data_IF_380740140360
#
_entry.id   IF_380740140360
#
_cell.length_a   1.000
_cell.length_b   1.000
_cell.length_c   1.000
_cell.angle_alpha   90.00
_cell.angle_beta   90.00
_cell.angle_gamma   90.00
#
_symmetry.space_group_name_H-M   'P 1'
#
loop_
_entity.id
_entity.type
_entity.pdbx_description
1 polymer ?
#
# COMPACT_ATOMS: atom_id res chain seq x y z
N UNK A 1 -7.23 -39.20 -2.23
CA UNK A 1 -6.22 -38.21 -2.16
C UNK A 1 -6.05 -37.08 -2.85
N UNK A 2 -6.68 -35.77 -2.59
CA UNK A 2 -6.64 -34.37 -3.39
C UNK A 2 -5.23 -34.27 -3.92
N UNK A 3 -4.77 -34.27 -5.22
CA UNK A 3 -3.46 -33.87 -5.57
C UNK A 3 -3.28 -32.64 -5.03
N UNK A 4 -2.36 -32.95 -4.23
CA UNK A 4 -1.60 -31.27 -3.81
C UNK A 4 -1.56 -30.78 -5.12
N UNK A 5 -2.27 -28.90 -5.33
CA UNK A 5 -1.65 -28.35 -6.12
C UNK A 5 -0.52 -27.89 -6.43
N UNK A 6 -0.20 -27.72 -7.30
CA UNK A 6 1.54 -27.33 -7.35
C UNK A 6 1.69 -25.94 -6.98
N UNK A 7 2.74 -25.49 -6.03
CA UNK A 7 2.76 -23.92 -5.82
C UNK A 7 2.97 -23.19 -6.83
N UNK A 8 2.14 -21.90 -7.22
CA UNK A 8 2.15 -20.92 -8.13
C UNK A 8 3.96 -20.46 -7.95
N UNK A 9 4.19 -20.49 -8.93
CA UNK A 9 5.97 -19.85 -9.37
C UNK A 9 5.67 -18.18 -9.80
N UNK A 10 6.32 -17.80 -8.79
CA UNK A 10 6.48 -16.34 -8.54
C UNK A 10 7.68 -16.01 -9.26
N UNK A 11 7.86 -14.58 -9.70
CA UNK A 11 8.77 -13.49 -10.12
C UNK A 11 9.19 -12.69 -9.13
N UNK A 12 10.24 -12.22 -8.98
CA UNK A 12 10.40 -10.71 -8.52
C UNK A 12 10.76 -9.72 -9.54
N UNK A 13 9.95 -8.57 -9.57
CA UNK A 13 10.91 -7.47 -10.76
C UNK A 13 11.47 -5.71 -9.63
N UNK A 14 12.62 -6.01 -9.23
CA UNK A 14 12.67 -4.94 -7.59
C UNK A 14 12.92 -6.09 -6.62
N UNK A 15 14.15 -6.35 -6.17
CA UNK A 15 14.85 -6.21 -5.15
C UNK A 15 15.39 -5.71 -4.02
N UNK A 16 15.20 -4.08 -4.06
CA UNK A 16 15.36 -3.27 -3.30
C UNK A 16 15.18 -3.97 -1.68
N UNK A 17 15.17 -3.13 -0.71
CA UNK A 17 14.76 -3.23 0.83
C UNK A 17 13.47 -4.13 0.93
N UNK A 18 12.04 -3.24 0.26
CA UNK A 18 11.35 -4.02 0.10
C UNK A 18 10.80 -5.42 -0.51
N UNK A 19 10.99 -4.89 -1.66
CA UNK A 19 11.02 -6.43 -2.38
C UNK A 19 11.74 -7.54 -1.63
N UNK A 20 12.78 -7.54 -0.82
CA UNK A 20 13.56 -8.49 -0.30
C UNK A 20 12.43 -8.78 0.95
N UNK A 21 12.10 -7.93 1.56
CA UNK A 21 11.43 -8.24 2.62
C UNK A 21 10.14 -9.19 1.99
N UNK A 22 9.33 -8.83 1.07
CA UNK A 22 8.35 -9.84 0.71
C UNK A 22 8.42 -10.57 0.44
N UNK A 23 9.82 -11.11 -0.19
CA UNK A 23 10.68 -12.21 -0.55
C UNK A 23 10.56 -12.64 0.25
N UNK A 24 11.37 -12.77 1.37
CA UNK A 24 11.51 -13.39 2.34
C UNK A 24 10.05 -13.68 2.75
N UNK A 25 9.27 -12.83 3.33
CA UNK A 25 7.69 -13.35 3.42
C UNK A 25 6.76 -14.41 2.99
N UNK A 26 6.72 -14.74 2.01
CA UNK A 26 6.42 -15.57 0.67
C UNK A 26 7.31 -16.76 0.88
N UNK A 27 8.34 -16.56 0.49
CA UNK A 27 9.09 -18.17 1.10
C UNK A 27 8.97 -18.88 2.34
N UNK A 28 9.18 -17.68 3.61
CA UNK A 28 8.62 -18.33 4.53
C UNK A 28 6.93 -18.99 5.15
N UNK A 29 6.17 -18.38 4.19
CA UNK A 29 4.58 -18.96 3.88
C UNK A 29 4.53 -20.39 3.52
N UNK A 30 5.90 -20.49 2.74
CA UNK A 30 5.42 -21.79 1.70
C UNK A 30 4.51 -21.97 0.89
N UNK A 31 3.62 -21.14 0.68
CA UNK A 31 2.52 -20.99 0.02
C UNK A 31 2.34 -21.02 -1.57
N UNK A 32 3.96 -20.43 -1.99
CA UNK A 32 4.29 -20.09 -3.76
C UNK A 32 5.90 -20.55 -3.45
N UNK A 33 6.28 -20.79 -5.00
CA UNK A 33 7.73 -20.81 -4.97
C UNK A 33 8.21 -19.62 -6.28
N UNK A 34 9.32 -18.99 -5.32
CA UNK A 34 10.09 -17.91 -6.00
C UNK A 34 11.12 -18.63 -7.18
N UNK A 35 10.63 -18.54 -8.04
CA UNK A 35 11.38 -19.11 -9.19
C UNK A 35 12.09 -18.06 -10.00
N UNK A 36 12.53 -16.86 -9.90
CA UNK A 36 12.96 -15.91 -10.65
C UNK A 36 13.07 -14.63 -9.73
N UNK A 37 14.25 -14.08 -10.10
CA UNK A 37 14.33 -12.76 -10.01
C UNK A 37 14.79 -11.99 -10.77
N UNK A 38 14.29 -10.41 -10.94
CA UNK A 38 15.18 -9.55 -11.32
C UNK A 38 15.42 -8.17 -11.11
N UNK A 39 16.54 -7.66 -10.99
CA UNK A 39 16.62 -6.45 -10.63
C UNK A 39 18.01 -5.26 -11.15
N UNK A 40 17.79 -4.33 -11.70
CA UNK A 40 18.98 -3.42 -12.71
C UNK A 40 20.04 -3.37 -11.80
N UNK A 41 19.73 -3.37 -10.17
CA UNK A 41 21.07 -3.51 -9.17
C UNK A 41 22.32 -5.03 -9.32
N UNK A 42 22.90 -5.13 -9.79
CA UNK A 42 23.42 -6.42 -9.25
C UNK A 42 23.55 -7.11 -7.78
N UNK A 43 23.95 -6.20 -7.35
CA UNK A 43 23.84 -6.38 -6.00
C UNK A 43 22.31 -6.68 -5.00
N UNK A 44 21.56 -6.26 -5.69
CA UNK A 44 19.98 -6.13 -4.95
C UNK A 44 19.76 -7.70 -5.54
N UNK A 45 20.09 -8.23 -6.87
CA UNK A 45 19.60 -9.13 -7.05
C UNK A 45 20.54 -10.69 -6.21
N UNK A 46 21.72 -10.36 -5.99
CA UNK A 46 22.71 -11.49 -5.47
C UNK A 46 22.11 -11.67 -4.02
N UNK A 47 21.79 -10.38 -3.43
CA UNK A 47 21.22 -10.60 -1.93
C UNK A 47 19.90 -11.66 -1.90
N UNK A 48 18.69 -11.23 -2.88
CA UNK A 48 17.97 -11.99 -2.95
C UNK A 48 18.06 -13.30 -3.08
N UNK A 49 18.83 -13.65 -4.38
CA UNK A 49 19.17 -14.61 -4.51
C UNK A 49 19.64 -15.76 -3.51
N UNK A 50 20.40 -14.94 -2.53
CA UNK A 50 20.93 -16.04 -1.39
C UNK A 50 19.81 -16.28 -0.05
N UNK A 51 18.79 -15.70 -0.38
CA UNK A 51 17.00 -15.88 0.10
C UNK A 51 16.46 -16.88 -0.55
N UNK A 52 16.17 -17.10 -2.27
CA UNK A 52 15.50 -17.74 -3.04
C UNK A 52 17.16 -18.54 -3.63
N UNK A 53 17.36 -19.15 -3.06
CA UNK A 53 19.10 -20.49 -3.99
C UNK A 53 18.47 -21.11 -5.12
N UNK A 54 17.03 -21.40 -5.71
CA UNK A 54 16.69 -22.37 -6.63
C UNK A 54 16.05 -20.33 -7.44
N UNK A 55 15.93 -19.36 -7.29
CA UNK A 55 15.74 -18.76 -8.30
C UNK A 55 16.42 -18.52 -9.33
N UNK A 56 15.99 -18.26 -10.78
CA UNK A 56 17.22 -17.57 -11.88
C UNK A 56 17.39 -16.17 -11.26
N UNK A 57 17.95 -15.84 -11.94
CA UNK A 57 19.06 -14.37 -11.52
C UNK A 57 18.58 -14.01 -13.31
N UNK A 58 17.99 -12.92 -13.70
CA UNK A 58 17.44 -12.62 -14.73
C UNK A 58 17.98 -10.93 -14.75
N UNK A 59 18.10 -10.06 -15.94
CA UNK A 59 18.22 -8.83 -15.49
C UNK A 59 17.15 -7.72 -16.35
N UNK A 60 15.98 -8.39 -16.55
CA UNK A 60 14.85 -7.33 -17.30
C UNK A 60 13.57 -8.01 -17.21
N UNK A 61 12.66 -7.45 -16.85
CA UNK A 61 11.53 -8.01 -17.40
C UNK A 61 10.86 -8.20 -18.59
N UNK A 62 11.33 -8.33 -19.69
CA UNK A 62 11.47 -9.02 -20.88
C UNK A 62 11.89 -10.70 -20.44
N UNK A 63 13.06 -10.56 -20.20
CA UNK A 63 13.85 -12.21 -19.39
C UNK A 63 12.73 -12.97 -18.57
N UNK A 64 12.45 -12.47 -17.34
CA UNK A 64 11.49 -12.84 -16.54
C UNK A 64 9.97 -12.93 -16.98
N UNK A 65 9.25 -12.47 -17.88
CA UNK A 65 7.77 -12.54 -18.78
C UNK A 65 7.90 -14.26 -19.74
N UNK A 66 9.12 -14.65 -19.91
CA UNK A 66 9.41 -15.61 -20.95
C UNK A 66 9.61 -17.02 -19.70
N UNK A 67 9.96 -16.97 -18.77
CA UNK A 67 10.29 -18.09 -17.63
C UNK A 67 8.70 -18.94 -17.67
N UNK A 68 7.42 -18.89 -17.83
CA UNK A 68 6.41 -19.38 -17.57
C UNK A 68 6.12 -19.05 -16.08
N UNK A 69 6.26 -18.22 -15.70
CA UNK A 69 5.58 -17.73 -14.23
C UNK A 69 3.98 -17.45 -14.36
N UNK A 70 3.35 -18.01 -13.10
CA UNK A 70 1.94 -17.81 -12.81
C UNK A 70 1.93 -16.17 -12.30
N UNK A 71 2.64 -15.96 -11.89
CA UNK A 71 2.94 -14.35 -11.36
C UNK A 71 4.01 -13.87 -11.03
N UNK A 72 3.70 -12.08 -11.21
CA UNK A 72 4.69 -11.45 -10.97
C UNK A 72 4.90 -10.71 -9.53
N UNK A 73 5.92 -9.72 -8.74
CA UNK A 73 5.77 -9.04 -7.57
C UNK A 73 6.55 -7.91 -7.95
N UNK A 74 6.18 -6.89 -8.17
CA UNK A 74 6.73 -5.51 -8.92
C UNK A 74 7.20 -4.66 -7.48
N UNK A 75 8.34 -4.32 -7.44
CA UNK A 75 8.94 -3.34 -6.23
C UNK A 75 9.90 -2.48 -6.58
N UNK A 76 9.91 -2.15 -8.27
CA UNK A 76 10.74 -0.99 -8.22
C UNK A 76 10.38 0.36 -8.33
N UNK A 77 10.95 1.44 -8.26
CA UNK A 77 10.35 3.12 -8.16
C UNK A 77 8.88 3.02 -9.03
N UNK A 78 7.86 3.88 -8.46
CA UNK A 78 7.11 3.91 -9.07
C UNK A 78 6.94 4.33 -10.26
N UNK A 79 7.63 5.16 -11.04
CA UNK A 79 7.64 5.15 -12.71
C UNK A 79 7.90 3.97 -12.95
N UNK A 80 7.80 3.28 -13.06
CA UNK A 80 7.93 1.43 -13.73
C UNK A 80 6.55 0.63 -13.17
N UNK A 81 5.88 1.39 -12.21
CA UNK A 81 4.65 0.28 -12.00
C UNK A 81 3.70 0.20 -13.24
N UNK A 82 3.30 1.25 -13.27
CA UNK A 82 2.41 1.09 -14.39
C UNK A 82 2.53 0.07 -15.59
N UNK A 83 3.22 0.38 -16.21
CA UNK A 83 4.03 0.13 -17.36
C UNK A 83 4.56 -1.46 -17.31
N UNK A 84 5.03 -1.90 -16.23
CA UNK A 84 5.51 -3.13 -15.82
C UNK A 84 4.42 -4.45 -15.63
N UNK A 85 3.17 -3.32 -14.69
CA UNK A 85 2.46 -3.95 -14.32
C UNK A 85 1.41 -4.71 -15.27
N UNK A 86 1.13 -3.56 -16.51
CA UNK A 86 0.41 -3.77 -17.79
C UNK A 86 0.90 -4.80 -18.44
N UNK A 87 2.44 -4.94 -18.66
CA UNK A 87 3.10 -6.25 -19.21
C UNK A 87 2.88 -7.00 -18.86
N UNK A 88 3.08 -7.02 -17.63
CA UNK A 88 2.90 -8.23 -17.14
C UNK A 88 1.99 -9.15 -17.08
N UNK A 89 0.44 -8.62 -16.86
CA UNK A 89 -1.01 -8.56 -17.23
C UNK A 89 -1.28 -9.14 -18.52
N UNK A 90 -0.75 -8.37 -19.48
CA UNK A 90 -1.10 -8.86 -20.67
C UNK A 90 -0.15 -10.15 -20.99
N UNK A 91 1.03 -10.03 -20.53
CA UNK A 91 1.50 -11.54 -20.26
C UNK A 91 1.16 -12.98 -19.84
N UNK A 92 -0.21 -12.31 -18.98
CA UNK A 92 -1.08 -13.43 -18.59
C UNK A 92 -0.59 -13.76 -17.03
N UNK A 93 0.20 -12.89 -16.14
CA UNK A 93 0.64 -13.03 -14.76
C UNK A 93 -0.27 -12.20 -13.75
N UNK A 94 -0.66 -12.99 -12.96
CA UNK A 94 -1.35 -12.12 -11.73
C UNK A 94 -0.08 -11.01 -11.16
N UNK A 95 -0.54 -9.81 -10.80
CA UNK A 95 0.57 -8.82 -10.06
C UNK A 95 0.50 -8.65 -8.84
N UNK A 96 1.05 -8.84 -7.98
CA UNK A 96 1.05 -7.89 -6.63
C UNK A 96 2.32 -6.59 -6.90
N UNK A 97 1.75 -5.58 -6.60
CA UNK A 97 2.61 -4.09 -6.92
C UNK A 97 2.97 -3.61 -5.84
N UNK A 98 3.85 -2.85 -5.54
CA UNK A 98 4.31 -2.10 -4.37
C UNK A 98 3.39 -0.58 -4.90
N UNK A 99 2.83 -0.19 -3.49
CA UNK A 99 2.33 1.08 -3.48
C UNK A 99 3.31 2.56 -4.18
N UNK A 100 2.85 3.06 -4.26
CA UNK A 100 1.47 3.44 -5.16
C UNK A 100 1.27 2.57 -6.39
N UNK A 101 0.11 2.30 -6.82
CA UNK A 101 -0.25 1.31 -8.13
C UNK A 101 0.39 2.30 -9.58
N UNK A 102 0.20 3.38 -9.44
CA UNK A 102 0.91 4.35 -10.28
C UNK A 102 0.85 5.38 -9.89
N UNK A 103 1.34 6.47 -10.33
CA UNK A 103 1.82 8.44 -10.33
C UNK A 103 0.15 8.94 -10.14
N UNK A 104 -0.62 8.26 -11.22
CA UNK A 104 -1.69 9.36 -11.10
C UNK A 104 -3.36 8.32 -11.11
N UNK A 105 -4.25 8.56 -11.20
CA UNK A 105 -5.59 7.96 -11.44
C UNK A 105 -5.26 7.24 -12.73
N UNK A 106 -4.92 7.60 -13.64
CA UNK A 106 -5.13 7.32 -14.99
C UNK A 106 -4.31 6.12 -15.44
N UNK A 107 -3.13 6.28 -14.66
CA UNK A 107 -1.67 4.89 -14.45
C UNK A 107 -2.68 3.97 -13.87
N UNK A 108 -3.03 4.05 -12.72
CA UNK A 108 -4.25 3.04 -11.84
C UNK A 108 -5.25 2.53 -12.70
N UNK A 109 -5.90 3.32 -13.46
CA UNK A 109 -6.88 2.30 -13.83
C UNK A 109 -6.21 2.48 -15.33
N UNK A 110 -5.32 1.82 -15.84
CA UNK A 110 -4.66 1.40 -16.61
C UNK A 110 -4.31 -0.04 -16.30
N UNK A 111 -3.94 -0.48 -15.14
CA UNK A 111 -3.21 -1.13 -14.77
C UNK A 111 -4.55 -2.28 -14.01
N UNK A 112 -5.74 -1.46 -13.61
CA UNK A 112 -6.72 -2.25 -13.52
C UNK A 112 -8.06 -2.64 -14.37
N UNK A 113 -7.67 -1.80 -15.78
CA UNK A 113 -8.25 -2.11 -16.64
C UNK A 113 -7.58 -3.29 -17.72
N UNK A 114 -6.29 -3.54 -17.41
CA UNK A 114 -5.61 -4.93 -17.95
C UNK A 114 -5.34 -6.52 -17.45
N UNK A 115 -5.90 -6.01 -15.54
CA UNK A 115 -6.16 -6.64 -14.75
C UNK A 115 -7.52 -7.30 -15.40
N UNK A 116 -8.27 -6.58 -15.69
CA UNK A 116 -10.38 -7.17 -15.78
C UNK A 116 -9.72 -7.91 -17.29
N UNK A 117 -8.90 -7.15 -18.13
CA UNK A 117 -9.28 -7.85 -19.38
C UNK A 117 -8.07 -8.92 -19.74
N UNK A 118 -7.64 -9.41 -18.83
CA UNK A 118 -6.36 -10.34 -19.16
C UNK A 118 -7.33 -11.09 -18.21
N UNK A 119 -8.64 -10.80 -16.79
CA UNK A 119 -8.71 -12.20 -15.90
C UNK A 119 -7.45 -12.02 -14.87
N UNK A 120 -6.87 -11.79 -14.51
CA UNK A 120 -5.52 -12.16 -13.85
C UNK A 120 -5.66 -11.31 -12.31
N UNK A 121 -5.33 -11.77 -11.15
CA UNK A 121 -5.31 -11.14 -9.93
C UNK A 121 -4.63 -9.77 -9.65
N UNK A 122 -4.91 -8.44 -9.38
CA UNK A 122 -4.20 -7.52 -8.69
C UNK A 122 -4.23 -7.17 -7.61
N UNK A 123 -2.82 -7.17 -6.80
CA UNK A 123 -2.57 -6.62 -5.40
C UNK A 123 -2.25 -5.45 -5.48
N UNK A 124 -2.01 -5.01 -4.58
CA UNK A 124 -1.14 -3.20 -4.36
C UNK A 124 -0.72 -3.44 -2.59
N UNK A 125 0.26 -3.06 -2.35
CA UNK A 125 1.18 -3.90 -0.60
C UNK A 125 0.39 -2.36 0.27
N UNK A 126 -0.63 -2.35 0.53
CA UNK A 126 -1.53 -1.80 1.33
C UNK A 126 -1.32 -2.21 2.67
N UNK A 127 0.16 -2.21 3.10
CA UNK A 127 0.60 -3.53 3.89
C UNK A 127 -0.08 -2.98 5.70
N UNK A 128 -0.73 -1.87 5.98
CA UNK A 128 -1.13 -1.59 7.42
C UNK A 128 -2.54 -1.88 7.50
N UNK A 129 -3.08 -2.48 6.42
CA UNK A 129 -4.73 -2.95 6.78
C UNK A 129 -4.45 -4.61 7.41
N UNK A 130 -3.21 -5.35 7.19
CA UNK A 130 -2.51 -6.24 7.43
C UNK A 130 -1.89 -6.55 9.28
N UNK A 131 -1.87 -4.88 9.58
CA UNK A 131 -1.83 -4.94 11.29
C UNK A 131 -2.66 -5.61 12.01
N UNK A 132 -2.65 -6.25 12.89
CA UNK A 132 -3.17 -6.86 14.44
C UNK A 132 -4.00 -5.84 14.64
N UNK A 133 -3.49 -4.79 14.95
CA UNK A 133 -4.24 -3.56 15.29
C UNK A 133 -5.44 -3.15 14.54
N UNK A 134 -5.11 -2.43 13.72
CA UNK A 134 -6.26 -2.21 12.21
C UNK A 134 -7.47 -3.56 11.84
N UNK A 135 -7.01 -4.38 11.52
CA UNK A 135 -7.80 -5.97 11.76
C UNK A 135 -8.90 -5.73 12.76
N UNK A 136 -8.50 -5.69 13.95
CA UNK A 136 -9.45 -5.51 14.95
C UNK A 136 -10.09 -3.94 14.93
N UNK A 137 -9.45 -3.25 14.70
CA UNK A 137 -10.29 -1.90 14.67
C UNK A 137 -11.49 -2.09 13.57
N UNK A 138 -11.16 -2.94 12.42
CA UNK A 138 -12.07 -2.87 11.17
C UNK A 138 -12.95 -3.79 11.41
N UNK A 139 -12.70 -4.85 12.61
CA UNK A 139 -14.04 -6.27 13.06
C UNK A 139 -15.01 -5.30 14.09
N UNK A 140 -14.39 -4.61 14.93
CA UNK A 140 -15.47 -3.49 15.39
C UNK A 140 -16.27 -2.54 14.22
N UNK A 141 -15.54 -1.93 13.65
CA UNK A 141 -16.62 -0.81 12.95
C UNK A 141 -17.69 -2.20 12.04
N UNK A 142 -17.16 -3.07 11.91
CA UNK A 142 -17.62 -3.65 11.21
C UNK A 142 -19.16 -4.77 11.10
N UNK A 143 -18.75 -4.70 12.57
CA UNK A 143 -19.50 -5.79 13.34
C UNK A 143 -20.77 -4.62 14.37
N UNK A 144 -20.38 -3.05 13.61
CA UNK A 144 -21.22 -1.61 14.35
C UNK A 144 -21.52 -1.29 15.32
N UNK A 145 -20.30 -2.33 16.37
CA UNK A 145 -20.17 -1.67 17.82
C UNK A 145 -19.73 0.10 18.18
N UNK A 146 -19.56 0.22 17.37
CA UNK A 146 -19.33 1.98 17.24
C UNK A 146 -20.15 2.65 16.75
N UNK A 147 -21.68 2.23 16.17
CA UNK A 147 -22.55 2.63 15.63
C UNK A 147 -21.99 2.72 14.09
N UNK A 148 -23.47 4.40 13.83
CA UNK A 148 -22.64 4.68 12.36
C UNK A 148 -21.19 5.68 12.39
N UNK A 149 -19.75 5.35 11.77
CA UNK A 149 -18.55 6.38 12.06
C UNK A 149 -19.40 6.95 10.57
N UNK A 150 -18.42 8.43 10.99
CA UNK A 150 -19.17 9.38 10.50
C UNK A 150 -17.85 10.45 10.42
N UNK A 151 -16.79 10.17 10.91
CA UNK A 151 -15.48 11.07 11.17
C UNK A 151 -14.02 10.09 11.15
N UNK A 152 -12.81 10.60 10.35
CA UNK A 152 -11.81 10.08 11.03
C UNK A 152 -10.81 10.92 10.75
N UNK A 153 -9.46 10.78 11.35
CA UNK A 153 -8.30 11.71 11.75
C UNK A 153 -7.18 10.62 11.36
N UNK A 154 -6.23 11.20 10.23
CA UNK A 154 -5.16 9.71 10.10
C UNK A 154 -4.15 10.98 9.78
N UNK A 155 -3.08 10.25 10.42
CA UNK A 155 -2.03 11.05 10.48
C UNK A 155 -0.41 9.74 10.16
N UNK A 156 0.63 10.83 9.71
CA UNK A 156 1.21 9.82 9.40
C UNK A 156 2.97 10.99 8.97
N UNK A 157 3.70 11.53 10.25
CA UNK A 157 4.67 12.14 9.70
C UNK A 157 6.19 11.25 10.19
N UNK A 158 6.94 11.68 9.31
CA UNK A 158 8.06 11.22 9.56
C UNK A 158 9.30 12.57 9.99
N UNK A 159 10.50 12.45 11.10
CA UNK A 159 11.29 13.19 11.48
C UNK A 159 12.21 13.42 10.09
N UNK A 160 12.57 12.39 9.32
CA UNK A 160 13.21 12.36 8.06
C UNK A 160 12.89 12.34 6.85
N UNK A 161 12.79 12.51 5.63
CA UNK A 161 12.45 11.99 4.28
C UNK A 161 13.05 10.27 3.74
N UNK A 162 12.62 9.89 2.63
CA UNK A 162 13.34 8.61 2.05
C UNK A 162 14.81 9.01 1.55
N UNK A 163 15.42 7.76 1.92
CA UNK A 163 16.98 7.73 1.27
C UNK A 163 17.44 7.80 -0.20
N UNK A 164 16.10 7.27 -0.84
CA UNK A 164 16.46 7.22 -2.62
C UNK A 164 16.07 8.63 -3.35
N UNK A 165 17.32 9.42 -4.09
CA UNK A 165 16.83 10.60 -5.06
C UNK A 165 15.47 10.79 -5.60
N UNK A 166 15.20 9.40 -6.06
CA UNK A 166 13.79 9.04 -6.91
C UNK A 166 12.81 9.92 -6.06
N UNK A 167 12.25 9.78 -4.99
CA UNK A 167 11.27 10.17 -3.64
C UNK A 167 10.93 12.01 -4.32
N UNK A 168 12.57 12.39 -4.09
CA UNK A 168 12.49 13.94 -4.47
C UNK A 168 12.23 14.56 -5.93
N UNK A 169 11.95 13.34 -7.41
CA UNK A 169 11.59 13.99 -8.50
C UNK A 169 10.28 13.14 -8.44
N UNK A 170 9.35 14.48 -8.45
CA UNK A 170 8.00 14.45 -8.96
C UNK A 170 7.62 13.09 -10.36
N UNK A 171 8.57 13.30 -11.64
CA UNK A 171 8.07 12.89 -12.42
C UNK A 171 8.43 10.96 -12.52
N UNK A 172 9.29 10.70 -11.05
CA UNK A 172 9.36 9.35 -10.79
C UNK A 172 8.37 9.18 -9.99
N UNK A 173 8.30 9.90 -8.48
CA UNK A 173 7.58 9.40 -7.60
C UNK A 173 6.17 9.56 -7.64
N UNK A 174 5.52 10.54 -8.71
CA UNK A 174 4.92 11.10 -8.88
C UNK A 174 4.06 11.84 -7.67
N UNK A 175 4.76 12.48 -6.52
CA UNK A 175 4.62 13.40 -5.65
C UNK A 175 5.72 12.85 -4.17
N UNK A 176 5.08 13.71 -3.13
CA UNK A 176 6.09 13.54 -2.35
C UNK A 176 5.47 12.80 -1.30
N UNK A 177 5.53 13.52 0.07
CA UNK A 177 5.31 12.79 1.15
C UNK A 177 3.60 12.25 1.42
N UNK A 178 2.69 12.81 0.39
CA UNK A 178 1.43 12.58 -0.26
C UNK A 178 1.34 11.39 -0.76
N UNK A 179 2.02 11.14 -1.79
CA UNK A 179 1.85 9.98 -2.34
C UNK A 179 2.55 8.93 -1.43
N UNK A 180 3.88 9.11 -1.36
CA UNK A 180 4.39 8.10 0.02
C UNK A 180 3.32 7.83 0.60
N UNK A 181 3.36 8.71 1.92
CA UNK A 181 2.88 8.08 2.81
C UNK A 181 1.15 8.75 2.90
N UNK A 182 0.46 9.32 2.36
CA UNK A 182 -0.39 9.98 2.02
C UNK A 182 -1.42 8.29 1.37
N UNK A 183 -1.04 8.16 0.84
CA UNK A 183 -1.81 6.91 0.21
C UNK A 183 -2.13 5.69 0.65
N UNK A 184 -0.87 5.25 1.87
CA UNK A 184 -1.50 4.58 3.47
C UNK A 184 -2.97 4.83 3.87
N UNK A 185 -2.62 6.07 4.35
CA UNK A 185 -3.68 6.87 4.58
C UNK A 185 -5.28 6.76 4.34
N UNK A 186 -5.02 7.34 3.10
CA UNK A 186 -6.07 7.29 2.35
C UNK A 186 -6.59 5.97 2.06
N UNK A 187 -5.91 4.97 1.44
CA UNK A 187 -6.29 3.54 0.95
C UNK A 187 -7.11 3.26 2.59
N UNK A 188 -6.76 3.43 3.84
CA UNK A 188 -7.32 3.24 4.92
C UNK A 188 -8.61 3.55 5.53
N UNK A 189 -8.33 4.86 5.26
CA UNK A 189 -9.77 5.63 5.29
C UNK A 189 -10.65 5.32 4.13
N UNK A 190 -10.56 5.31 2.87
CA UNK A 190 -11.82 4.25 2.34
C UNK A 190 -11.80 3.53 2.46
N UNK A 191 -11.08 2.14 3.12
CA UNK A 191 -11.33 0.78 3.28
C UNK A 191 -12.29 0.80 4.53
N UNK A 192 -11.67 1.56 5.46
CA UNK A 192 -13.11 1.22 6.87
C UNK A 192 -14.26 1.79 6.49
N UNK A 193 -14.45 2.69 5.25
CA UNK A 193 -15.86 3.39 5.10
C UNK A 193 -16.27 2.63 3.91
N UNK A 194 -16.02 1.19 3.64
CA UNK A 194 -16.40 0.58 2.51
C UNK A 194 -16.10 1.37 1.07
N UNK A 195 -15.42 2.27 0.84
CA UNK A 195 -15.25 2.57 -0.21
C UNK A 195 -16.42 3.30 -1.07
N UNK A 196 -17.38 4.73 -0.37
CA UNK A 196 -18.32 5.56 -0.75
C UNK A 196 -17.67 6.09 -1.69
N UNK A 197 -18.48 6.83 -2.48
CA UNK A 197 -17.95 7.95 -3.75
C UNK A 197 -17.35 9.30 -2.33
N UNK A 198 -16.36 9.64 -3.05
CA UNK A 198 -16.00 11.10 -2.76
C UNK A 198 -16.34 12.59 -2.96
N UNK A 199 -17.05 12.99 -2.26
CA UNK A 199 -18.02 14.23 -2.92
C UNK A 199 -17.04 15.34 -3.51
N UNK A 200 -15.77 15.59 -2.33
CA UNK A 200 -15.12 16.50 -2.09
C UNK A 200 -14.03 16.59 -1.58
N UNK A 201 -12.53 16.80 -1.98
CA UNK A 201 -11.18 16.48 -1.71
C UNK A 201 -10.79 18.71 -1.72
N UNK A 202 -10.00 18.55 -0.41
CA UNK A 202 -9.61 20.21 -0.25
C UNK A 202 -7.97 19.29 0.15
N UNK A 203 -7.41 20.33 -0.22
CA UNK A 203 -6.03 20.17 0.85
C UNK A 203 -4.91 21.23 0.26
N UNK A 204 -4.12 21.62 1.45
CA UNK A 204 -2.86 22.12 1.52
C UNK A 204 -1.53 21.46 1.81
N UNK A 205 -0.81 21.87 0.27
CA UNK A 205 0.51 21.15 0.21
C UNK A 205 1.68 22.09 0.51
N UNK A 206 2.67 21.76 1.45
CA UNK A 206 4.32 22.53 1.42
C UNK A 206 5.38 21.80 0.69
N UNK A 207 6.14 22.34 0.56
CA UNK A 207 7.46 22.04 0.84
C UNK A 207 8.57 22.76 1.26
N UNK A 208 9.17 22.76 2.02
CA UNK A 208 10.35 23.55 2.67
C UNK A 208 8.76 24.82 3.83
N UNK A 209 8.22 24.72 4.61
CA UNK A 209 7.22 25.45 4.74
C UNK A 209 6.51 26.67 3.85
N UNK A 210 6.58 26.26 2.53
CA UNK A 210 6.44 26.86 1.50
C UNK A 210 5.17 26.13 1.32
N UNK A 211 3.87 26.83 0.65
CA UNK A 211 2.31 26.59 0.12
C UNK A 211 2.98 26.30 -0.99
N UNK A 212 2.72 25.02 -1.59
CA UNK A 212 2.87 24.62 -2.89
C UNK A 212 1.57 25.33 -4.03
N UNK A 213 1.72 25.50 -4.82
CA UNK A 213 0.90 25.94 -5.88
C UNK A 213 0.58 24.83 -7.20
N UNK A 214 -0.46 24.29 -7.54
CA UNK A 214 0.02 23.28 -8.42
C UNK A 214 0.62 23.69 -9.99
N UNK A 215 1.47 22.34 -10.82
CA UNK A 215 2.56 22.49 -11.58
C UNK A 215 3.62 23.14 -11.24
N UNK A 216 3.99 23.21 -9.95
CA UNK A 216 5.44 23.86 -9.05
C UNK A 216 6.29 22.83 -9.75
N UNK A 217 6.25 21.57 -9.90
CA UNK A 217 7.48 20.73 -10.28
C UNK A 217 8.04 19.96 -9.24
N UNK A 218 7.88 20.61 -8.26
CA UNK A 218 8.84 20.36 -6.96
C UNK A 218 7.68 19.08 -5.84
N UNK A 219 8.39 18.72 -5.37
CA UNK A 219 7.27 17.47 -4.43
C UNK A 219 7.06 18.02 -2.94
N UNK A 220 6.03 17.75 -2.44
CA UNK A 220 6.14 18.21 -1.17
C UNK A 220 6.80 17.47 -0.08
N UNK A 221 6.50 17.90 0.90
CA UNK A 221 7.33 17.65 2.21
C UNK A 221 6.32 17.43 3.47
N UNK A 222 5.05 18.26 3.50
CA UNK A 222 3.94 18.10 4.31
C UNK A 222 2.72 18.42 3.54
N UNK A 223 1.45 17.73 3.71
CA UNK A 223 0.68 17.45 2.93
C UNK A 223 -1.02 17.45 4.36
N UNK A 224 -1.72 18.40 4.08
CA UNK A 224 -3.25 18.00 4.91
C UNK A 224 -4.12 17.94 4.06
N UNK A 225 -5.16 17.33 3.85
CA UNK A 225 -6.16 16.61 2.93
C UNK A 225 -7.08 16.42 3.70
N UNK A 226 -8.33 16.95 3.44
CA UNK A 226 -9.88 16.78 3.86
C UNK A 226 -10.52 16.54 2.89
N UNK A 227 -11.47 15.28 3.01
CA UNK A 227 -12.54 14.49 2.17
C UNK A 227 -13.50 14.95 2.95
N UNK A 228 -14.82 14.67 2.19
CA UNK A 228 -16.26 14.45 2.47
C UNK A 228 -16.73 13.47 1.46
N UNK A 229 -17.33 13.10 2.30
CA UNK A 229 -17.77 11.38 1.47
C UNK A 229 -19.01 11.64 1.40
N UNK A 230 -19.65 10.84 0.15
CA UNK A 230 -21.24 11.21 -0.39
C UNK A 230 -22.47 11.37 0.64
N UNK A 231 -22.10 10.28 1.64
CA UNK A 231 -22.95 10.26 2.72
C UNK A 231 -22.85 11.48 4.05
N UNK A 232 -21.91 12.21 3.50
CA UNK A 232 -21.54 13.55 3.98
C UNK A 232 -20.54 13.30 5.70
N UNK A 233 -19.92 12.18 5.29
CA UNK A 233 -18.69 11.68 7.07
C UNK A 233 -17.76 12.70 6.47
N UNK A 234 -16.64 12.89 7.00
CA UNK A 234 -15.73 13.12 6.99
C UNK A 234 -14.43 12.97 7.57
N UNK A 235 -13.40 13.29 6.44
CA UNK A 235 -12.01 12.34 6.76
C UNK A 235 -10.86 12.97 6.70
N UNK A 236 -9.83 13.92 7.63
CA UNK A 236 -8.56 14.55 7.75
C UNK A 236 -7.88 13.72 7.41
N UNK A 237 -6.88 14.00 6.33
CA UNK A 237 -5.69 12.79 6.32
C UNK A 237 -3.89 14.24 6.90
N UNK A 238 -3.24 14.05 7.09
CA UNK A 238 -2.63 14.93 7.24
C UNK A 238 -0.74 14.02 7.55
N UNK A 239 -0.14 14.09 6.63
CA UNK A 239 1.25 13.21 6.60
C UNK A 239 2.74 14.67 5.96
N UNK A 240 3.77 13.78 6.37
CA UNK A 240 4.67 15.03 6.13
C UNK A 240 6.21 14.33 6.40
N UNK A 241 7.31 14.21 5.26
CA UNK A 241 8.82 14.35 5.57
C UNK A 241 9.17 15.44 6.26
N UNK A 242 10.29 15.35 7.18
CA UNK A 242 10.77 16.31 7.78
C UNK A 242 10.45 17.17 9.14
N UNK A 243 9.19 16.43 9.49
CA UNK A 243 8.77 17.20 10.57
C UNK A 243 9.33 17.27 11.94
N UNK A 244 9.98 18.27 12.58
CA UNK A 244 10.48 18.07 14.25
C UNK A 244 9.08 17.82 15.25
N UNK A 245 8.84 16.49 15.20
CA UNK A 245 7.78 15.85 16.25
C UNK A 245 8.19 15.28 17.22
N UNK A 246 9.89 15.26 18.07
CA UNK A 246 9.72 15.03 19.08
C UNK A 246 10.46 13.08 18.55
N UNK A 247 10.16 12.32 17.80
CA UNK A 247 10.21 11.01 17.72
C UNK A 247 10.54 11.00 16.15
N UNK A 248 11.01 9.52 15.76
CA UNK A 248 11.16 9.17 14.71
C UNK A 248 9.72 9.14 13.71
N UNK A 249 8.80 8.63 14.10
CA UNK A 249 7.49 8.79 13.47
C UNK A 249 6.14 9.04 14.27
N UNK A 250 5.07 9.93 14.14
CA UNK A 250 4.02 9.96 14.37
C UNK A 250 3.22 9.01 13.56
N UNK A 251 2.54 8.10 13.28
CA UNK A 251 1.94 7.36 13.09
C UNK A 251 0.24 6.71 14.33
N UNK A 252 -1.01 7.21 13.21
CA UNK A 252 -2.35 7.31 14.22
C UNK A 252 -3.25 7.37 12.94
N UNK A 253 -4.10 6.54 13.42
CA UNK A 253 -5.61 6.77 12.53
C UNK A 253 -6.80 6.33 13.73
N UNK A 254 -7.40 7.55 13.70
CA UNK A 254 -8.47 7.56 14.29
C UNK A 254 -10.00 7.36 13.84
N UNK A 255 -11.08 6.56 14.17
CA UNK A 255 -12.35 6.53 13.63
C UNK A 255 -13.46 6.93 14.69
N UNK A 256 -14.43 7.67 14.27
CA UNK A 256 -15.43 8.10 15.63
C UNK A 256 -16.61 7.38 14.96
N UNK A 257 -17.38 6.93 15.91
CA UNK A 257 -18.96 6.49 15.72
C UNK A 257 -19.76 6.87 16.72
N UNK A 258 -20.84 6.76 16.26
CA UNK A 258 -21.82 7.74 17.37
C UNK A 258 -21.87 6.97 18.94
N UNK A 259 -21.58 5.94 19.06
CA UNK A 259 -21.48 4.86 19.76
C UNK A 259 -20.52 4.33 20.83
N UNK A 260 -19.22 4.77 19.67
CA UNK A 260 -17.56 4.33 20.30
C UNK A 260 -16.55 5.27 19.18
N UNK A 261 -15.63 5.05 19.38
CA UNK A 261 -14.53 5.49 18.64
C UNK A 261 -13.30 4.38 18.78
N UNK A 262 -12.56 3.97 18.02
CA UNK A 262 -11.59 3.36 17.55
C UNK A 262 -9.77 3.77 17.58
N UNK A 263 -8.77 3.90 17.87
CA UNK A 263 -8.00 4.32 17.41
C UNK A 263 -6.55 3.39 17.15
N UNK A 264 -5.47 3.22 16.28
CA UNK A 264 -4.16 3.23 16.54
C UNK A 264 -3.19 4.07 16.58
N UNK A 265 -2.07 3.61 16.87
CA UNK A 265 -0.84 4.31 17.13
C UNK A 265 0.63 3.89 17.06
N UNK A 266 1.43 4.17 17.00
CA UNK A 266 2.98 3.74 16.90
C UNK A 266 3.11 4.07 18.23
N UNK A 267 4.14 3.10 18.49
CA UNK A 267 4.34 3.04 20.22
C UNK A 267 5.92 3.88 20.18
N UNK A 268 6.42 4.82 20.64
CA UNK A 268 7.59 5.46 21.11
C UNK A 268 8.08 6.07 19.73
N UNK A 269 7.48 6.22 18.75
CA UNK A 269 7.73 6.36 17.32
C UNK A 269 8.31 5.69 15.94
N UNK A 270 8.03 4.35 16.79
CA UNK A 270 8.95 2.94 16.21
C UNK A 270 7.83 3.11 14.46
N UNK A 271 8.17 2.38 13.65
CA UNK A 271 7.28 2.06 12.51
C UNK A 271 7.06 0.80 11.93
N UNK A 272 6.85 0.01 13.56
CA UNK A 272 6.49 -1.36 13.48
C UNK A 272 5.73 -1.70 14.47
N UNK A 273 5.55 -1.17 15.44
CA UNK A 273 4.83 -0.85 17.27
C UNK A 273 3.79 -0.23 16.96
N UNK A 274 2.69 -1.25 16.70
CA UNK A 274 1.44 -0.47 17.24
C UNK A 274 0.42 -1.19 18.58
N UNK A 275 -0.20 -0.14 18.71
CA UNK A 275 -0.86 -0.20 19.97
C UNK A 275 -2.39 0.43 19.73
N UNK A 276 -3.82 -0.72 19.77
CA UNK A 276 -4.92 0.06 19.05
C UNK A 276 -6.05 -0.10 20.55
N UNK A 277 -6.59 0.92 20.21
CA UNK A 277 -7.86 1.32 21.40
C UNK A 277 -9.38 1.45 20.87
N UNK A 278 -10.03 0.87 22.34
CA UNK A 278 -11.13 0.94 21.69
C UNK A 278 -12.11 2.35 22.73
N UNK A 279 -12.60 2.92 22.23
CA UNK A 279 -13.32 4.22 23.30
C UNK A 279 -14.81 3.87 23.51
N UNK A 280 -15.09 4.08 24.31
CA UNK A 280 -16.47 4.58 25.15
C UNK A 280 -16.48 5.26 25.90
N UNK A 281 -16.79 6.79 25.80
CA UNK A 281 -16.69 8.23 26.05
C UNK A 281 -15.41 8.23 26.54
N UNK A 282 -14.83 8.39 27.85
CA UNK A 282 -13.92 8.76 28.22
C UNK A 282 -12.81 7.58 28.67
N UNK A 283 -13.36 6.33 28.33
CA UNK A 283 -12.95 5.04 28.62
C UNK A 283 -12.47 4.54 27.25
N UNK A 284 -11.20 4.02 27.97
CA UNK A 284 -10.12 3.95 26.66
C UNK A 284 -9.98 1.97 27.14
N UNK A 285 -10.14 0.80 26.18
CA UNK A 285 -9.80 -0.35 25.79
C UNK A 285 -8.56 -0.67 24.98
N UNK A 286 -7.64 -1.46 25.35
CA UNK A 286 -6.78 -1.57 24.80
C UNK A 286 -6.60 -2.85 23.97
N UNK A 287 -7.22 -3.01 22.31
CA UNK A 287 -7.36 -4.16 21.67
C UNK A 287 -6.35 -5.01 21.01
N UNK A 288 -5.00 -4.38 21.00
CA UNK A 288 -3.76 -4.84 20.60
C UNK A 288 -3.07 -3.80 20.80
N UNK A 289 -1.78 -4.92 21.21
CA UNK A 289 -0.01 -4.42 21.34
C UNK A 289 0.59 -5.50 20.69
N UNK A 290 1.88 -4.65 20.36
CA UNK A 290 2.74 -5.11 19.92
C UNK A 290 3.55 -6.69 20.50
N UNK A 291 4.30 -7.17 20.23
CA UNK A 291 4.59 -7.49 18.93
C UNK A 291 3.84 -8.07 17.80
N UNK A 292 4.01 -7.22 16.80
CA UNK A 292 2.95 -8.06 15.34
C UNK A 292 4.05 -7.84 14.26
N UNK A 293 4.42 -9.04 13.85
CA UNK A 293 5.23 -9.57 12.82
C UNK A 293 3.96 -9.47 11.09
N UNK A 294 3.72 -7.93 11.21
CA UNK A 294 2.61 -7.41 10.10
C UNK A 294 3.17 -7.31 8.58
N UNK A 295 4.80 -7.24 8.33
CA UNK A 295 5.12 -6.22 7.27
C UNK A 295 5.10 -7.25 6.03
N UNK A 296 5.00 -8.41 5.88
CA UNK A 296 4.99 -9.37 4.93
C UNK A 296 3.30 -10.07 4.50
N UNK A 297 2.33 -9.87 5.66
CA UNK A 297 1.02 -10.46 5.56
C UNK A 297 0.47 -10.02 4.21
N UNK A 298 0.71 -8.72 3.43
CA UNK A 298 -0.26 -8.25 2.54
C UNK A 298 0.15 -9.31 1.23
N UNK A 299 1.68 -9.33 1.12
CA UNK A 299 2.17 -10.38 -0.01
C UNK A 299 1.75 -11.77 0.22
N UNK A 300 1.46 -12.43 1.21
CA UNK A 300 1.27 -13.40 1.66
C UNK A 300 -0.24 -13.93 1.26
N UNK A 301 -1.24 -13.26 1.80
CA UNK A 301 -2.90 -13.09 1.54
C UNK A 301 -2.66 -12.41 -0.08
N UNK A 302 -2.25 -12.05 -0.81
CA UNK A 302 -2.19 -12.00 -1.83
C UNK A 302 -1.69 -13.21 -2.55
N UNK A 303 -0.86 -13.99 -2.25
CA UNK A 303 -0.40 -15.50 -2.80
C UNK A 303 -1.16 -16.68 -2.61
N UNK A 304 -2.16 -16.23 -1.17
CA UNK A 304 -2.89 -17.45 -0.88
C UNK A 304 -4.14 -17.03 -1.56
N UNK A 305 -4.87 -15.82 -2.00
CA UNK A 305 -5.26 -15.27 -3.08
C UNK A 305 -5.34 -15.97 -4.39
N UNK A 306 -3.59 -15.99 -4.68
CA UNK A 306 -3.86 -16.59 -5.82
C UNK A 306 -4.09 -18.14 -5.99
N UNK A 307 -3.37 -18.38 -5.25
CA UNK A 307 -3.20 -20.07 -5.26
C UNK A 307 -4.52 -20.89 -4.89
N UNK A 308 -5.75 -20.25 -4.38
CA UNK A 308 -6.84 -20.47 -3.70
C UNK A 308 -8.13 -20.15 -5.14
N UNK A 309 -7.93 -19.00 -5.41
CA UNK A 309 -8.93 -18.44 -7.03
C UNK A 309 -8.34 -18.77 -8.22
N UNK A 310 -7.04 -19.62 -8.18
CA UNK A 310 -6.46 -19.88 -9.25
C UNK A 310 -6.07 -18.71 -10.27
N UNK A 311 -5.87 -17.37 -9.55
CA UNK A 311 -5.46 -15.74 -10.11
C UNK A 311 -6.27 -15.26 -11.12
N UNK A 312 -7.45 -15.26 -10.85
CA UNK A 312 -8.54 -14.36 -11.51
C UNK A 312 -8.59 -13.62 -10.78
N UNK A 313 -9.27 -12.86 -11.82
CA UNK A 313 -9.46 -11.01 -11.38
C UNK A 313 -10.53 -11.09 -10.26
N UNK A 314 -10.42 -10.05 -9.22
CA UNK A 314 -11.01 -9.84 -8.28
C UNK A 314 -11.38 -8.18 -8.83
N UNK A 315 -12.82 -7.86 -8.82
CA UNK A 315 -13.18 -6.86 -9.05
C UNK A 315 -12.95 -5.75 -7.90
N UNK A 316 -12.62 -6.12 -6.76
CA UNK A 316 -11.98 -5.46 -5.45
C UNK A 316 -10.79 -4.31 -6.07
N UNK A 317 -10.04 -4.66 -6.98
CA UNK A 317 -9.33 -4.10 -7.68
C UNK A 317 -9.58 -2.21 -8.54
N UNK A 318 -11.52 -2.42 -8.46
CA UNK A 318 -11.62 -1.29 -8.83
C UNK A 318 -10.67 -0.06 -7.59
N UNK A 319 -11.11 -0.89 -6.56
CA UNK A 319 -11.22 0.49 -5.31
C UNK A 319 -9.63 0.96 -5.53
N UNK A 320 -8.78 0.16 -5.94
CA UNK A 320 -7.34 1.03 -6.09
C UNK A 320 -7.10 2.25 -7.08
N UNK A 321 -8.59 2.73 -7.90
CA UNK A 321 -8.58 3.73 -8.63
C UNK A 321 -8.93 4.92 -7.78
N UNK A 322 -10.16 4.09 -6.75
CA UNK A 322 -10.38 5.64 -6.03
C UNK A 322 -9.47 6.29 -5.18
N UNK A 323 -8.32 5.14 -4.47
CA UNK A 323 -7.54 5.88 -3.71
C UNK A 323 -6.58 6.75 -4.36
N UNK A 324 -6.18 6.52 -6.20
CA UNK A 324 -5.66 7.52 -6.64
C UNK A 324 -5.91 8.56 -6.86
N UNK A 325 -7.13 8.50 -7.37
CA UNK A 325 -7.91 9.92 -7.79
C UNK A 325 -8.33 10.73 -6.40
N UNK A 326 -8.51 10.05 -5.41
CA UNK A 326 -8.80 11.36 -4.20
C UNK A 326 -7.06 11.97 -4.15
N UNK A 327 -5.50 11.25 -4.50
CA UNK A 327 -4.69 11.46 -4.24
C UNK A 327 -4.72 12.80 -5.45
N UNK A 328 -5.01 12.32 -6.60
CA UNK A 328 -4.94 13.61 -7.66
C UNK A 328 -5.68 14.50 -7.64
N UNK A 329 -6.77 14.27 -7.27
CA UNK A 329 -7.75 15.68 -6.60
C UNK A 329 -7.05 16.65 -5.46
N UNK A 330 -6.22 15.62 -4.37
CA UNK A 330 -5.47 16.23 -3.76
C UNK A 330 -4.42 17.47 -4.06
N UNK A 331 -3.64 16.80 -5.38
CA UNK A 331 -2.94 18.20 -6.30
C UNK A 331 -3.18 18.59 -7.11
N UNK A 332 -4.74 18.41 -7.35
CA UNK A 332 -5.55 19.42 -8.30
C UNK A 332 -5.11 19.29 -9.53
N UNK A 333 -5.07 17.88 -9.93
CA UNK A 333 -4.85 16.95 -10.98
C UNK A 333 -6.34 16.41 -11.39
#
# INVERSE_FOLDING_TARGET
MKKKQPLPRIGFLGTGWIGRHRLKAILESREAEVACIADVCRENASDAAKLAPGALVVDSLDALLELGLDAVVIATPSAGHCSQAVRALEAGLSVFCQKPLGRSAYEAQMVVNSARAANRLLGVDFSYRFTDAVQKMHQLVSSGELGEVYAADLVFHNAYGPDKAWFYDAELSGGGCLMDLGSHLVDLALWFFDYPQVRSVSSSIFSGGQRLKGGSGKVEDYAVVSLVLENGHAVRVACSWNVSAGRDAVIESSFYGTQGGVAFRNVQGSFYDFVAEHFRGTSAETIATPPDDWGGRCAVDWVRQLRTGGGSYNPQAENLVQVAAVLDAAYGR
#
